data_IF_513283387052
#
_entry.id   IF_513283387052
#
_cell.length_a   1.000
_cell.length_b   1.000
_cell.length_c   1.000
_cell.angle_alpha   90.00
_cell.angle_beta   90.00
_cell.angle_gamma   90.00
#
_symmetry.space_group_name_H-M   'P 1'
#
loop_
_entity.id
_entity.type
_entity.pdbx_description
1 polymer ?
#
# COMPACT_ATOMS: atom_id res chain seq x y z
N UNK A 1 -23.21 2.65 -43.11
CA UNK A 1 -23.44 4.15 -41.94
C UNK A 1 -23.07 2.80 -40.95
N UNK A 2 -21.95 2.08 -40.26
CA UNK A 2 -21.37 1.74 -38.99
C UNK A 2 -21.69 2.71 -37.55
N UNK A 3 -22.49 2.52 -36.54
CA UNK A 3 -22.49 3.24 -35.40
C UNK A 3 -22.19 2.43 -34.73
N UNK A 4 -21.11 2.25 -34.53
CA UNK A 4 -20.80 0.68 -33.07
C UNK A 4 -21.24 1.55 -31.68
N UNK A 5 -22.27 1.07 -31.11
CA UNK A 5 -22.58 1.38 -30.05
C UNK A 5 -21.49 0.90 -29.12
N UNK A 6 -20.78 1.93 -28.91
CA UNK A 6 -19.56 1.52 -27.82
C UNK A 6 -20.24 1.96 -26.22
N UNK A 7 -20.31 0.45 -25.60
CA UNK A 7 -21.13 0.21 -24.55
C UNK A 7 -20.18 0.84 -23.22
N UNK A 8 -19.80 2.44 -23.18
CA UNK A 8 -19.34 2.37 -22.24
C UNK A 8 -20.05 2.09 -21.02
N UNK A 9 -19.04 1.53 -20.01
CA UNK A 9 -19.18 0.38 -18.35
C UNK A 9 -19.75 1.83 -17.47
N UNK A 10 -20.63 1.89 -17.23
CA UNK A 10 -21.52 2.57 -16.27
C UNK A 10 -20.80 2.06 -14.76
N UNK A 11 -19.32 2.17 -14.37
CA UNK A 11 -19.15 2.09 -12.75
C UNK A 11 -20.19 1.99 -12.05
N UNK A 12 -20.91 0.90 -11.06
CA UNK A 12 -22.08 1.05 -10.76
C UNK A 12 -22.03 1.67 -9.26
N UNK A 13 -22.49 2.47 -8.40
CA UNK A 13 -22.22 3.00 -7.10
C UNK A 13 -21.98 2.21 -6.25
N UNK A 14 -21.78 0.92 -6.55
CA UNK A 14 -21.16 -0.37 -5.75
C UNK A 14 -19.28 -0.27 -6.19
N UNK A 15 -19.56 -0.38 -7.45
CA UNK A 15 -18.09 -0.49 -7.67
C UNK A 15 -16.90 0.99 -7.03
N UNK A 16 -17.78 2.13 -7.66
CA UNK A 16 -16.80 3.34 -6.78
C UNK A 16 -17.07 3.27 -5.28
N UNK A 17 -17.64 2.41 -4.66
CA UNK A 17 -17.60 2.13 -2.97
C UNK A 17 -16.64 1.12 -2.83
N UNK A 18 -16.39 0.02 -3.74
CA UNK A 18 -15.03 -0.82 -3.25
C UNK A 18 -14.10 -0.66 -3.38
N UNK A 19 -13.77 0.61 -4.61
CA UNK A 19 -12.18 1.19 -5.01
C UNK A 19 -12.04 2.41 -4.31
N UNK A 20 -13.21 2.81 -3.26
CA UNK A 20 -12.90 3.62 -2.53
C UNK A 20 -12.50 2.83 -1.24
N UNK A 21 -13.29 1.98 -0.83
CA UNK A 21 -12.51 0.82 0.77
C UNK A 21 -11.51 0.63 0.04
N UNK A 22 -10.79 -0.07 -1.36
CA UNK A 22 -9.39 -0.36 -1.59
C UNK A 22 -8.35 0.59 -0.75
N UNK A 23 -8.41 2.07 -1.82
CA UNK A 23 -7.82 2.84 -2.06
C UNK A 23 -7.73 3.64 -0.15
N UNK A 24 -8.74 3.25 0.57
CA UNK A 24 -8.63 3.67 2.04
C UNK A 24 -7.46 3.11 2.90
N UNK A 25 -8.13 1.15 2.89
CA UNK A 25 -7.00 0.28 2.97
C UNK A 25 -5.45 0.07 2.62
N UNK A 26 -5.51 0.68 0.83
CA UNK A 26 -3.68 0.83 0.66
C UNK A 26 -3.20 1.87 1.66
N UNK A 27 -4.04 3.14 1.72
CA UNK A 27 -3.85 4.55 2.25
C UNK A 27 -3.38 4.14 3.89
N UNK A 28 -4.25 3.01 4.28
CA UNK A 28 -3.65 3.33 5.95
C UNK A 28 -2.97 2.22 5.95
N UNK A 29 -2.69 0.91 5.08
CA UNK A 29 -1.52 0.35 4.70
C UNK A 29 -0.02 1.23 5.03
N UNK A 30 0.12 1.77 3.99
CA UNK A 30 0.90 3.13 3.90
C UNK A 30 1.50 3.45 4.98
N UNK A 31 0.33 4.38 5.38
CA UNK A 31 0.76 5.06 6.71
C UNK A 31 1.10 3.86 8.08
N UNK A 32 1.32 3.06 7.98
CA UNK A 32 1.32 2.01 9.28
C UNK A 32 2.60 1.22 8.58
N UNK A 33 3.06 0.73 7.30
CA UNK A 33 4.30 0.64 7.24
C UNK A 33 5.47 1.51 6.97
N UNK A 34 5.12 3.25 7.15
CA UNK A 34 6.12 4.18 6.84
C UNK A 34 6.48 4.28 8.70
N UNK A 35 5.29 4.56 9.20
CA UNK A 35 5.30 4.38 10.71
C UNK A 35 6.18 3.26 11.30
N UNK A 36 5.92 2.25 11.10
CA UNK A 36 6.75 0.87 11.58
C UNK A 36 8.12 1.18 11.09
N UNK A 37 7.97 1.70 9.69
CA UNK A 37 9.81 1.51 9.28
C UNK A 37 10.24 2.97 9.95
N UNK A 38 9.95 4.10 10.30
CA UNK A 38 10.72 4.85 11.51
C UNK A 38 11.03 4.41 12.99
N UNK A 39 9.96 3.70 13.20
CA UNK A 39 10.00 3.26 14.64
C UNK A 39 11.24 2.60 14.49
N UNK A 40 11.09 1.51 13.82
CA UNK A 40 12.43 0.21 13.88
C UNK A 40 13.76 0.91 12.86
N UNK A 41 13.72 1.88 12.77
CA UNK A 41 14.87 3.28 12.23
C UNK A 41 15.08 3.29 13.49
N UNK A 42 14.92 3.87 14.49
CA UNK A 42 14.41 4.15 15.47
C UNK A 42 15.71 3.39 16.95
N UNK A 43 14.92 1.78 16.51
CA UNK A 43 15.49 1.17 17.50
C UNK A 43 16.88 0.14 16.55
N UNK A 44 17.72 1.03 16.85
CA UNK A 44 19.33 0.42 16.44
C UNK A 44 19.38 -1.20 17.31
N UNK A 45 18.73 -1.47 18.89
CA UNK A 45 19.11 -2.39 19.78
C UNK A 45 18.37 -3.68 18.74
N UNK A 46 17.84 -3.00 18.23
CA UNK A 46 17.14 -4.66 17.34
C UNK A 46 17.47 -4.96 16.06
N UNK A 47 18.61 -4.48 15.45
CA UNK A 47 19.25 -4.63 14.46
C UNK A 47 20.32 -6.11 14.84
N UNK A 48 19.98 -7.07 13.58
CA UNK A 48 20.79 -8.15 13.71
C UNK A 48 20.17 -9.37 15.31
N UNK A 49 19.44 -8.82 16.14
CA UNK A 49 18.52 -9.59 17.15
C UNK A 49 17.10 -9.93 16.36
N UNK A 50 16.64 -9.15 15.93
CA UNK A 50 15.12 -9.42 15.61
C UNK A 50 15.17 -9.51 13.52
N UNK A 51 14.52 -10.52 13.44
CA UNK A 51 14.49 -11.21 12.15
C UNK A 51 13.51 -9.83 11.51
N UNK A 52 12.44 -9.29 12.22
CA UNK A 52 11.48 -8.68 11.25
C UNK A 52 12.09 -7.05 11.22
N UNK A 53 13.13 -6.94 12.11
CA UNK A 53 14.11 -5.57 12.01
C UNK A 53 14.70 -5.34 10.96
N UNK A 54 15.34 -6.52 10.81
CA UNK A 54 16.62 -6.82 9.85
C UNK A 54 15.66 -6.88 8.33
N UNK A 55 14.52 -7.54 8.52
CA UNK A 55 13.78 -7.49 6.78
C UNK A 55 13.53 -6.38 6.30
N UNK A 56 12.73 -5.47 7.60
CA UNK A 56 12.16 -4.17 6.94
C UNK A 56 13.35 -3.08 6.80
N UNK A 57 14.79 -3.08 7.40
CA UNK A 57 15.77 -2.42 7.26
C UNK A 57 15.98 -2.67 5.87
N UNK A 58 16.17 -3.73 5.59
CA UNK A 58 16.81 -4.41 4.09
C UNK A 58 15.74 -4.03 3.16
N UNK A 59 14.54 -3.82 3.13
CA UNK A 59 13.42 -3.31 2.80
C UNK A 59 13.24 -1.96 2.10
N UNK A 60 13.30 -1.04 3.30
CA UNK A 60 13.72 -0.10 3.08
C UNK A 60 14.93 0.68 2.01
N UNK A 61 15.98 -0.45 2.79
CA UNK A 61 17.25 -0.14 1.89
C UNK A 61 17.62 -0.26 0.12
N UNK A 62 16.06 -1.34 -0.05
CA UNK A 62 15.89 -1.58 -1.96
C UNK A 62 15.13 -0.46 -2.57
N UNK A 63 14.09 -0.07 -1.66
CA UNK A 63 13.13 0.71 -1.93
C UNK A 63 13.52 2.55 -1.91
N UNK A 64 14.46 2.89 -1.69
CA UNK A 64 14.94 3.85 -1.76
C UNK A 64 15.67 4.53 -2.83
#
# INVERSE_FOLDING_TARGET
>A
MTATAETRPLLTTDDARLDRLADQRENLRLRHSQRLAELLEQREDLRGVNALADFVSASVRWSA
#
